data_IF_143994416811
#
_entry.id   IF_143994416811
#
_cell.length_a   1.000
_cell.length_b   1.000
_cell.length_c   1.000
_cell.angle_alpha   90.00
_cell.angle_beta   90.00
_cell.angle_gamma   90.00
#
_symmetry.space_group_name_H-M   'P 1'
#
loop_
_entity.id
_entity.type
_entity.pdbx_description
1 polymer ?
#
# COMPACT_ATOMS: atom_id res chain seq x y z
N UNK A 1 18.43 -10.96 -1.33
CA UNK A 1 17.63 -9.90 -0.73
C UNK A 1 16.19 -9.93 -1.31
N UNK A 2 15.95 -10.16 -0.21
CA UNK A 2 13.88 -9.92 0.08
C UNK A 2 13.30 -8.70 -1.26
N UNK A 3 11.96 -9.35 -1.46
CA UNK A 3 11.31 -7.74 -2.43
C UNK A 3 11.36 -6.71 -1.59
N UNK A 4 10.82 -6.35 -0.24
CA UNK A 4 10.81 -5.28 0.31
C UNK A 4 12.09 -4.50 0.37
N UNK A 5 12.72 -5.42 0.57
CA UNK A 5 14.66 -4.79 0.96
C UNK A 5 14.78 -4.06 -0.71
N UNK A 6 14.57 -5.03 -1.52
CA UNK A 6 14.97 -4.30 -2.89
C UNK A 6 14.10 -2.63 -3.31
N UNK A 7 12.65 -2.62 -2.68
CA UNK A 7 12.30 -1.45 -2.55
C UNK A 7 12.84 0.02 -1.91
N UNK A 8 13.49 -0.65 -0.82
CA UNK A 8 14.54 0.06 0.25
C UNK A 8 15.96 0.51 -1.01
N UNK A 9 15.82 -0.29 -1.71
CA UNK A 9 16.80 -0.07 -2.08
C UNK A 9 17.07 0.91 -3.24
N UNK A 10 15.68 0.80 -4.16
CA UNK A 10 15.20 1.89 -5.44
C UNK A 10 15.08 3.27 -4.49
N UNK A 11 14.50 3.54 -3.40
CA UNK A 11 14.45 4.71 -2.90
C UNK A 11 15.90 5.11 -2.57
N UNK A 12 16.95 4.59 -1.91
CA UNK A 12 18.06 4.68 -1.37
C UNK A 12 19.32 3.74 -2.04
N UNK A 13 19.38 4.09 -2.73
CA UNK A 13 20.63 2.80 -4.02
C UNK A 13 22.15 3.14 -2.91
N UNK A 14 22.18 4.18 -1.89
CA UNK A 14 23.78 3.94 -1.17
C UNK A 14 23.30 2.63 -0.26
N UNK A 15 22.38 2.81 0.18
CA UNK A 15 21.98 1.47 1.29
C UNK A 15 22.23 -0.01 0.77
N UNK A 16 22.75 -0.29 -0.56
CA UNK A 16 22.71 -1.78 -0.53
C UNK A 16 23.99 -2.20 -0.20
N UNK A 17 25.11 -1.36 -0.42
CA UNK A 17 26.37 -1.92 0.06
C UNK A 17 26.60 -1.95 1.73
N UNK A 18 25.73 -1.46 2.31
CA UNK A 18 25.93 -1.49 3.34
C UNK A 18 24.89 -2.82 4.31
N UNK A 19 23.67 -3.07 3.30
CA UNK A 19 22.93 -4.19 3.76
C UNK A 19 24.07 -5.38 3.04
N UNK A 20 24.43 -5.56 2.16
CA UNK A 20 25.29 -6.68 1.77
C UNK A 20 26.51 -6.66 3.14
N UNK A 21 27.31 -5.64 3.67
CA UNK A 21 28.06 -5.76 4.73
C UNK A 21 27.76 -6.33 5.72
N UNK A 22 26.36 -6.01 6.26
CA UNK A 22 25.89 -6.52 7.38
C UNK A 22 25.28 -7.90 7.15
N UNK A 23 25.49 -9.27 6.19
CA UNK A 23 25.24 -9.78 5.91
C UNK A 23 26.58 -10.56 5.84
N UNK A 24 27.89 -9.88 5.37
CA UNK A 24 28.86 -10.70 5.82
C UNK A 24 29.79 -10.54 7.12
N UNK A 25 29.26 -10.30 7.95
CA UNK A 25 29.94 -9.66 9.75
C UNK A 25 30.68 -8.33 9.57
N UNK A 26 30.08 -7.56 9.04
CA UNK A 26 31.26 -6.32 9.31
C UNK A 26 30.21 -5.40 10.61
N UNK A 27 30.95 -4.33 11.30
CA UNK A 27 30.38 -3.87 12.55
C UNK A 27 29.66 -2.75 11.90
N UNK A 28 28.41 -3.32 12.32
CA UNK A 28 26.69 -2.45 11.80
C UNK A 28 26.94 -0.99 12.51
N UNK A 29 27.88 -0.58 13.42
CA UNK A 29 28.07 0.91 13.93
C UNK A 29 28.50 1.55 12.60
N UNK A 30 29.67 1.63 12.13
CA UNK A 30 30.39 2.00 11.26
C UNK A 30 29.37 2.46 10.01
N UNK A 31 28.24 0.98 9.49
CA UNK A 31 27.83 1.27 8.71
C UNK A 31 26.36 2.55 8.71
N UNK A 32 26.24 2.69 9.77
CA UNK A 32 24.94 3.72 10.44
C UNK A 32 25.66 5.24 10.77
N UNK A 33 26.93 5.37 10.91
CA UNK A 33 27.41 6.86 11.10
C UNK A 33 27.72 7.95 10.31
N UNK A 34 27.18 7.40 9.18
CA UNK A 34 27.61 8.32 7.82
C UNK A 34 25.89 8.71 7.16
N UNK A 35 24.91 8.00 7.82
CA UNK A 35 23.24 7.79 7.19
C UNK A 35 22.42 8.84 8.47
N UNK A 36 21.87 9.99 7.86
CA UNK A 36 20.62 10.12 9.22
C UNK A 36 19.91 9.53 9.20
N UNK A 37 18.89 9.80 10.06
CA UNK A 37 17.78 9.37 10.76
C UNK A 37 17.00 8.36 10.35
N UNK A 38 16.60 9.33 9.02
CA UNK A 38 15.66 8.10 7.66
C UNK A 38 16.18 7.07 7.46
N UNK A 39 17.60 7.46 6.96
CA UNK A 39 18.63 6.10 6.40
C UNK A 39 18.54 5.50 7.46
N UNK A 40 19.04 5.41 8.70
CA UNK A 40 19.56 4.81 9.39
C UNK A 40 18.08 4.16 9.61
N UNK A 41 16.67 4.16 10.00
CA UNK A 41 15.47 3.76 9.86
C UNK A 41 15.68 2.94 8.83
N UNK A 42 15.61 2.87 7.54
CA UNK A 42 15.36 2.02 6.94
C UNK A 42 16.42 1.35 6.51
N UNK A 43 17.87 1.27 6.55
CA UNK A 43 18.54 0.26 7.43
C UNK A 43 18.16 -0.68 7.61
N UNK A 44 18.32 -0.41 9.05
CA UNK A 44 17.65 -1.39 10.37
C UNK A 44 16.62 -2.36 9.60
N UNK A 45 15.68 -1.39 9.22
CA UNK A 45 14.54 -1.87 8.83
C UNK A 45 14.74 -3.18 7.32
N UNK A 46 15.84 -2.95 6.68
CA UNK A 46 16.53 -3.79 5.23
C UNK A 46 16.86 -5.26 6.45
N UNK A 47 17.97 -4.63 7.35
CA UNK A 47 19.05 -5.24 8.01
C UNK A 47 17.57 -6.64 8.51
N UNK A 48 16.74 -6.13 9.12
CA UNK A 48 15.69 -7.15 9.76
C UNK A 48 14.77 -7.75 8.65
N UNK A 49 14.45 -6.95 7.48
CA UNK A 49 13.86 -7.87 6.74
C UNK A 49 14.72 -9.41 6.01
N UNK A 50 15.96 -8.93 6.00
CA UNK A 50 16.52 -9.98 5.26
C UNK A 50 17.03 -10.95 6.09
N UNK A 51 16.99 -10.64 7.58
CA UNK A 51 17.39 -12.14 8.43
C UNK A 51 16.95 -11.75 9.38
N UNK A 52 15.89 -11.32 10.22
CA UNK A 52 14.70 -11.33 10.97
C UNK A 52 15.19 -12.28 12.54
N UNK A 53 15.69 -13.49 12.45
CA UNK A 53 16.30 -13.72 13.68
C UNK A 53 17.86 -13.31 13.94
N UNK A 54 18.33 -12.74 13.90
CA UNK A 54 19.81 -12.01 13.79
C UNK A 54 19.87 -10.39 13.95
N UNK A 55 18.94 -9.80 13.53
CA UNK A 55 18.85 -8.81 13.30
C UNK A 55 17.36 -8.11 14.04
N UNK A 56 17.21 -7.07 15.28
CA UNK A 56 16.21 -6.67 15.69
C UNK A 56 16.06 -5.56 15.03
N UNK A 57 14.56 -5.04 14.72
CA UNK A 57 14.07 -3.65 14.56
C UNK A 57 13.45 -3.20 15.96
N UNK A 58 13.94 -1.67 16.18
CA UNK A 58 13.11 -1.25 17.52
C UNK A 58 11.65 -0.65 16.14
N UNK A 59 11.05 -0.65 16.98
CA UNK A 59 9.64 -0.04 16.70
C UNK A 59 9.66 1.52 17.02
N UNK A 60 10.10 1.86 18.22
CA UNK A 60 10.86 3.15 18.44
C UNK A 60 11.11 4.12 17.89
N UNK A 61 12.29 3.60 16.81
CA UNK A 61 12.45 4.19 15.44
C UNK A 61 11.74 5.03 14.55
N UNK A 62 10.63 4.48 14.34
CA UNK A 62 9.53 4.53 13.50
C UNK A 62 9.22 6.02 14.24
N UNK A 63 8.21 5.80 15.53
CA UNK A 63 7.68 6.79 16.12
C UNK A 63 8.91 8.20 16.36
N UNK A 64 10.34 7.97 16.49
CA UNK A 64 11.14 8.75 16.68
C UNK A 64 12.34 9.53 15.51
N UNK A 65 11.88 8.97 13.97
CA UNK A 65 12.37 8.99 13.13
C UNK A 65 11.56 9.22 11.75
N UNK A 66 10.44 9.41 11.95
CA UNK A 66 10.03 9.17 10.49
C UNK A 66 8.52 10.24 10.71
N UNK A 67 8.23 10.99 10.02
CA UNK A 67 7.03 12.05 9.45
C UNK A 67 6.44 11.79 8.36
N UNK A 68 5.31 11.78 8.09
CA UNK A 68 4.72 11.84 7.10
C UNK A 68 4.78 10.95 6.14
N UNK A 69 4.90 10.97 5.25
CA UNK A 69 5.57 9.90 3.75
C UNK A 69 5.84 9.13 4.23
N UNK A 70 7.30 9.65 5.20
CA UNK A 70 8.19 8.31 5.38
C UNK A 70 7.41 7.03 6.46
N UNK A 71 7.07 7.84 7.41
CA UNK A 71 6.46 6.85 8.26
C UNK A 71 5.33 5.50 7.48
N UNK A 72 4.47 6.51 7.03
CA UNK A 72 3.34 5.72 5.79
C UNK A 72 3.95 4.34 5.22
N UNK A 73 5.26 4.93 4.00
CA UNK A 73 5.75 3.87 3.70
C UNK A 73 6.50 2.93 4.51
N UNK A 74 7.34 3.67 5.65
CA UNK A 74 7.65 2.24 6.30
C UNK A 74 6.67 0.93 6.83
N UNK A 75 5.66 1.17 7.18
CA UNK A 75 4.25 1.13 7.42
C UNK A 75 3.68 0.28 6.46
N UNK A 76 3.63 0.48 5.26
CA UNK A 76 3.56 0.28 3.86
C UNK A 76 4.59 -1.12 3.92
N UNK A 77 5.52 -1.11 3.88
CA UNK A 77 6.67 -1.54 3.71
C UNK A 77 7.13 -3.14 4.33
N UNK A 78 6.65 -2.69 5.87
CA UNK A 78 6.25 -3.82 6.90
C UNK A 78 4.70 -4.71 6.51
N UNK A 79 3.89 -4.19 5.94
CA UNK A 79 2.84 -4.51 5.55
C UNK A 79 3.35 -5.89 3.98
N UNK A 80 3.66 -5.14 3.40
CA UNK A 80 4.16 -6.07 2.34
C UNK A 80 5.37 -7.16 2.93
N UNK A 81 6.37 -6.93 3.92
CA UNK A 81 7.22 -7.83 4.07
C UNK A 81 6.48 -9.13 4.97
N UNK A 82 5.67 -9.06 5.61
CA UNK A 82 4.66 -10.03 6.26
C UNK A 82 3.47 -10.69 5.33
N UNK A 83 3.41 -10.38 4.30
CA UNK A 83 2.81 -10.88 3.18
C UNK A 83 3.22 -11.31 1.90
N UNK A 84 4.33 -10.66 1.58
CA UNK A 84 4.90 -10.96 0.43
C UNK A 84 6.13 -12.15 0.69
N UNK A 85 7.08 -11.97 1.29
CA UNK A 85 8.55 -12.25 1.92
C UNK A 85 8.31 -13.29 2.87
N UNK A 86 7.17 -13.09 3.90
CA UNK A 86 7.75 -14.17 4.92
C UNK A 86 6.04 -14.87 5.27
N UNK A 87 5.04 -14.74 4.46
CA UNK A 87 3.55 -15.28 3.63
C UNK A 87 3.32 -15.17 5.56
N UNK A 88 3.50 -14.81 6.63
CA UNK A 88 2.68 -14.29 7.61
C UNK A 88 1.04 -14.07 7.69
N UNK A 89 1.08 -13.16 6.99
CA UNK A 89 -0.16 -12.55 6.19
C UNK A 89 -0.62 -13.08 5.06
N UNK A 90 -1.81 -14.59 5.41
CA UNK A 90 -2.17 -15.33 4.21
C UNK A 90 -3.66 -14.72 3.48
N UNK A 91 -4.12 -14.42 4.68
CA UNK A 91 -5.38 -13.50 4.19
C UNK A 91 -5.86 -12.12 4.81
N UNK A 92 -4.90 -11.32 4.09
CA UNK A 92 -5.56 -10.14 4.51
C UNK A 92 -6.96 -9.65 4.75
N UNK A 93 -7.12 -9.04 5.27
CA UNK A 93 -8.68 -8.48 5.72
C UNK A 93 -8.93 -6.93 5.77
N UNK A 94 -7.49 -6.29 5.74
CA UNK A 94 -7.13 -5.10 5.39
C UNK A 94 -6.56 -4.39 4.22
N UNK A 95 -7.22 -3.69 3.43
CA UNK A 95 -6.72 -3.17 2.09
C UNK A 95 -6.35 -1.88 2.55
N UNK A 96 -4.65 -1.48 2.23
CA UNK A 96 -4.60 -0.12 2.55
C UNK A 96 -4.43 0.63 0.60
N UNK A 97 -5.70 1.60 0.62
CA UNK A 97 -6.22 2.21 -0.52
C UNK A 97 -5.37 3.42 -0.09
N UNK A 98 -4.47 3.86 -0.82
CA UNK A 98 -3.65 5.35 -1.26
C UNK A 98 -4.92 6.31 -1.25
N UNK A 99 -5.07 7.19 -0.95
CA UNK A 99 -6.06 9.01 -1.15
C UNK A 99 -5.51 8.80 -2.27
N UNK A 100 -4.47 8.76 -3.00
CA UNK A 100 -4.73 8.62 -4.49
C UNK A 100 -4.23 7.11 -5.23
N UNK A 101 -5.21 6.20 -4.66
CA UNK A 101 -4.92 4.96 -5.84
C UNK A 101 -6.40 5.24 -6.45
N UNK A 102 -6.05 5.45 -7.69
CA UNK A 102 -6.82 6.02 -8.53
C UNK A 102 -7.30 4.71 -9.28
N UNK A 103 -7.25 3.58 -9.23
CA UNK A 103 -7.73 2.54 -9.36
C UNK A 103 -9.45 1.81 -8.91
N UNK A 104 -9.11 2.78 -7.59
CA UNK A 104 -10.68 2.41 -6.83
C UNK A 104 -11.48 3.41 -6.89
N UNK A 105 -12.71 3.86 -6.97
CA UNK A 105 -13.84 4.98 -6.78
C UNK A 105 -14.45 4.52 -5.41
N UNK A 106 -14.55 5.74 -4.79
CA UNK A 106 -16.02 5.66 -3.82
C UNK A 106 -17.50 5.43 -4.84
N UNK A 107 -18.15 5.53 -3.79
CA UNK A 107 -20.01 5.73 -4.04
C UNK A 107 -19.89 7.05 -5.25
N UNK A 108 -19.29 8.51 -4.29
CA UNK A 108 -19.41 9.52 -5.29
C UNK A 108 -18.60 9.44 -6.51
N UNK A 109 -17.49 9.44 -6.56
CA UNK A 109 -16.81 9.04 -7.89
C UNK A 109 -17.29 7.75 -8.97
N UNK A 110 -17.53 7.01 -8.62
CA UNK A 110 -18.80 6.24 -8.62
C UNK A 110 -19.30 6.84 -10.08
N UNK A 111 -20.98 8.01 -8.95
CA UNK A 111 -21.47 8.13 -9.75
C UNK A 111 -20.84 9.60 -10.45
N UNK A 112 -20.13 9.92 -10.62
CA UNK A 112 -19.37 11.08 -11.25
C UNK A 112 -18.70 10.75 -12.50
N UNK A 113 -18.53 9.36 -12.32
CA UNK A 113 -17.41 8.57 -13.64
C UNK A 113 -18.66 8.83 -14.71
N UNK A 114 -19.79 7.92 -14.23
CA UNK A 114 -21.35 7.56 -14.82
C UNK A 114 -21.91 8.79 -15.53
N UNK A 115 -21.88 9.86 -14.70
CA UNK A 115 -22.57 11.43 -14.97
C UNK A 115 -21.32 11.93 -16.02
N UNK A 116 -20.06 11.50 -16.19
CA UNK A 116 -19.09 12.45 -17.27
C UNK A 116 -19.07 11.41 -18.26
N UNK A 117 -19.87 10.53 -17.88
CA UNK A 117 -19.82 9.04 -19.57
C UNK A 117 -21.31 9.02 -20.16
N UNK A 118 -21.95 10.01 -19.60
CA UNK A 118 -23.16 10.02 -20.04
C UNK A 118 -24.85 9.78 -19.53
N UNK A 119 -24.32 9.25 -18.20
CA UNK A 119 -25.21 8.43 -17.36
C UNK A 119 -25.90 9.37 -16.19
N UNK A 120 -26.95 10.00 -16.13
CA UNK A 120 -27.50 10.17 -15.53
C UNK A 120 -27.33 10.00 -13.83
N UNK A 121 -26.26 10.11 -13.13
CA UNK A 121 -26.38 9.24 -12.07
C UNK A 121 -25.84 10.20 -10.82
N UNK A 122 -26.41 9.87 -9.26
CA UNK A 122 -25.76 11.14 -8.87
C UNK A 122 -25.63 9.98 -7.49
N UNK A 123 -24.43 10.29 -6.32
CA UNK A 123 -24.64 9.42 -5.23
C UNK A 123 -25.38 8.65 -4.68
N UNK A 124 -26.38 9.49 -4.84
CA UNK A 124 -28.24 8.50 -3.80
C UNK A 124 -28.31 7.82 -4.79
N UNK A 125 -28.41 7.59 -6.05
CA UNK A 125 -29.44 6.82 -6.81
C UNK A 125 -27.99 5.51 -6.69
N UNK A 126 -26.98 5.98 -7.24
CA UNK A 126 -26.14 4.79 -6.55
C UNK A 126 -26.07 3.72 -5.36
N UNK A 127 -26.27 4.58 -4.30
CA UNK A 127 -26.63 4.35 -3.21
C UNK A 127 -28.09 2.99 -3.40
N UNK A 128 -28.92 3.01 -3.66
CA UNK A 128 -30.26 3.14 -4.35
C UNK A 128 -30.28 2.12 -4.86
N UNK A 129 -29.36 1.74 -5.71
CA UNK A 129 -28.81 0.89 -6.77
C UNK A 129 -28.52 0.06 -6.22
N UNK A 130 -27.27 -0.05 -5.56
CA UNK A 130 -26.40 -1.15 -4.84
C UNK A 130 -27.21 -2.00 -4.23
N UNK A 131 -27.74 -1.03 -3.10
CA UNK A 131 -28.91 -1.61 -2.12
C UNK A 131 -29.95 -2.59 -2.76
N UNK A 132 -30.29 -2.89 -4.50
CA UNK A 132 -31.30 -3.41 -4.67
C UNK A 132 -30.76 -4.55 -5.72
N UNK A 133 -29.22 -4.58 -5.66
CA UNK A 133 -28.38 -5.36 -6.16
C UNK A 133 -28.36 -5.25 -7.68
N UNK A 134 -28.54 -3.91 -8.32
CA UNK A 134 -28.53 -3.45 -9.43
C UNK A 134 -27.21 -3.17 -9.94
N UNK A 135 -26.22 -2.19 -8.82
CA UNK A 135 -24.85 -1.98 -9.14
C UNK A 135 -23.68 -2.82 -8.63
N UNK A 136 -23.12 -3.56 -9.62
CA UNK A 136 -22.12 -4.44 -8.92
C UNK A 136 -21.62 -4.94 -7.58
N UNK A 137 -21.38 -6.02 -6.87
CA UNK A 137 -20.98 -5.64 -5.59
C UNK A 137 -19.59 -4.84 -5.50
N UNK A 138 -19.21 -4.37 -4.44
CA UNK A 138 -18.39 -3.37 -3.97
C UNK A 138 -17.10 -4.55 -4.03
N UNK A 139 -16.16 -4.19 -5.27
CA UNK A 139 -14.65 -4.50 -5.13
C UNK A 139 -14.19 -4.86 -3.74
N UNK A 140 -14.17 -3.79 -2.96
CA UNK A 140 -13.09 -3.59 -1.71
C UNK A 140 -14.50 -2.41 -0.88
N UNK A 141 -14.33 -2.82 0.43
CA UNK A 141 -15.04 -2.38 1.59
C UNK A 141 -14.26 -2.07 2.45
N UNK A 142 -13.47 -0.96 2.96
CA UNK A 142 -12.77 -0.30 3.90
C UNK A 142 -13.69 0.92 4.71
N UNK A 143 -13.59 0.46 6.33
CA UNK A 143 -13.84 1.08 7.08
C UNK A 143 -15.91 1.43 6.95
N UNK A 144 -16.54 0.26 6.25
CA UNK A 144 -17.58 0.40 6.19
C UNK A 144 -18.03 1.35 4.72
N UNK A 145 -17.14 1.54 4.07
CA UNK A 145 -16.88 2.22 2.69
C UNK A 145 -16.69 1.52 1.73
N UNK A 146 -17.89 1.64 0.82
CA UNK A 146 -18.11 0.97 -0.77
C UNK A 146 -17.07 1.23 -1.82
N UNK A 147 -15.64 0.56 -2.40
CA UNK A 147 -14.54 1.10 -3.65
C UNK A 147 -15.09 -0.19 -4.75
N UNK A 148 -15.15 0.40 -5.86
CA UNK A 148 -15.23 -0.18 -7.08
C UNK A 148 -13.83 0.14 -7.80
N UNK A 149 -13.42 -0.67 -8.70
CA UNK A 149 -11.75 -0.49 -9.50
C UNK A 149 -12.55 0.09 -10.52
N UNK A 150 -11.57 0.84 -11.32
CA UNK A 150 -12.38 1.28 -12.34
C UNK A 150 -12.79 0.53 -13.68
N UNK A 151 -12.22 -0.54 -13.70
CA UNK A 151 -12.53 -1.63 -14.49
C UNK A 151 -14.02 -2.13 -14.46
N UNK A 152 -14.29 -2.75 -12.79
CA UNK A 152 -15.93 -2.46 -12.69
C UNK A 152 -17.25 -1.58 -12.97
N UNK A 153 -16.51 -0.28 -12.40
CA UNK A 153 -16.98 0.86 -13.44
C UNK A 153 -17.43 1.02 -14.46
N UNK A 154 -16.38 0.75 -15.42
CA UNK A 154 -16.31 0.95 -16.56
C UNK A 154 -17.25 -0.34 -17.26
N UNK A 155 -17.14 -1.69 -17.01
CA UNK A 155 -17.94 -2.30 -17.35
C UNK A 155 -19.43 -2.07 -16.69
N UNK A 156 -19.86 -1.87 -15.88
CA UNK A 156 -21.23 -1.49 -15.73
C UNK A 156 -21.69 -0.64 -16.22
N UNK A 157 -21.33 0.67 -16.47
CA UNK A 157 -21.37 2.07 -17.42
C UNK A 157 -21.98 1.49 -18.79
N UNK A 158 -20.81 0.59 -19.80
CA UNK A 158 -21.32 -0.11 -20.76
C UNK A 158 -22.62 -0.79 -20.93
N UNK A 159 -22.55 -1.53 -19.90
CA UNK A 159 -23.94 -2.12 -19.44
C UNK A 159 -25.23 -1.58 -19.50
N UNK A 160 -24.86 -0.63 -18.75
CA UNK A 160 -25.88 0.64 -18.46
C UNK A 160 -26.66 1.24 -20.10
N UNK A 161 -25.31 1.69 -20.80
CA UNK A 161 -25.23 2.41 -22.01
C UNK A 161 -25.94 1.48 -23.09
N UNK A 162 -26.02 0.08 -23.20
CA UNK A 162 -25.86 -1.05 -23.84
C UNK A 162 -27.94 -1.08 -24.16
N UNK A 163 -28.60 -0.47 -22.63
CA UNK A 163 -29.98 -0.80 -22.55
C UNK A 163 -30.49 0.89 -22.82
N UNK A 164 -29.85 1.81 -23.25
CA UNK A 164 -30.60 3.13 -23.74
C UNK A 164 -30.60 2.81 -24.81
#
# INVERSE_FOLDING_TARGET
MKHTTKRIIEKFPMLEEKILAHESGLSAEEAIQSLDCIEQTFLKLAWFFENPNHANFDLTSLYKNLEDDWLEWALELITLYFRQDTYLIKKPSFSIIKENDSNYLNQSQFANYLTEHGLKYDRAKVKNYYDRGIIPEADLIISNTKYWSIESVQAYCEKEKGKL
#
